data_IF_554651694277
#
_entry.id   IF_554651694277
#
_cell.length_a   1.000
_cell.length_b   1.000
_cell.length_c   1.000
_cell.angle_alpha   90.00
_cell.angle_beta   90.00
_cell.angle_gamma   90.00
#
_symmetry.space_group_name_H-M   'P 1'
#
loop_
_entity.id
_entity.type
_entity.pdbx_description
1 polymer ?
#
# COMPACT_ATOMS: atom_id res chain seq x y z
N UNK A 1 15.24 -51.43 -11.59
CA UNK A 1 13.97 -52.37 -11.28
C UNK A 1 13.53 -50.79 -10.76
N UNK A 2 12.42 -50.71 -11.32
CA UNK A 2 11.63 -49.55 -11.05
C UNK A 2 10.48 -49.39 -9.64
N UNK A 3 10.76 -48.93 -8.42
CA UNK A 3 9.50 -49.19 -7.84
C UNK A 3 8.23 -48.08 -8.02
N UNK A 4 7.11 -48.77 -8.09
CA UNK A 4 6.15 -47.99 -8.49
C UNK A 4 5.52 -47.31 -6.96
N UNK A 5 5.48 -46.09 -6.95
CA UNK A 5 4.63 -45.30 -6.12
C UNK A 5 2.99 -45.84 -6.08
N UNK A 6 2.68 -46.76 -4.86
CA UNK A 6 1.33 -46.74 -4.61
C UNK A 6 0.54 -45.17 -4.63
N UNK A 7 -0.45 -45.06 -5.36
CA UNK A 7 -1.25 -43.66 -5.43
C UNK A 7 -2.58 -43.92 -4.37
N UNK A 8 -1.88 -42.39 -3.51
CA UNK A 8 -2.71 -42.80 -2.09
C UNK A 8 -3.95 -41.92 -2.41
N UNK A 9 -5.15 -42.20 -1.94
CA UNK A 9 -6.71 -41.72 -2.38
C UNK A 9 -6.58 -40.45 -1.36
N UNK A 10 -7.52 -39.52 -1.24
CA UNK A 10 -7.87 -38.53 -0.71
C UNK A 10 -9.16 -39.04 0.51
N UNK A 11 -9.64 -39.98 0.19
CA UNK A 11 -10.71 -40.90 1.04
C UNK A 11 -9.78 -41.83 2.11
N UNK A 12 -8.61 -42.40 1.68
CA UNK A 12 -7.61 -43.23 2.22
C UNK A 12 -6.75 -42.31 2.87
N UNK A 13 -6.76 -41.25 2.72
CA UNK A 13 -5.89 -40.11 3.57
C UNK A 13 -6.43 -40.06 5.31
N UNK A 14 -8.17 -39.66 4.65
CA UNK A 14 -9.13 -39.64 5.69
C UNK A 14 -9.73 -40.83 6.62
N UNK A 15 -9.45 -41.91 5.96
CA UNK A 15 -9.64 -43.29 6.74
C UNK A 15 -8.27 -43.23 8.17
N UNK A 16 -6.81 -42.75 7.45
CA UNK A 16 -5.35 -42.97 7.64
C UNK A 16 -5.66 -42.53 9.52
N UNK A 17 -5.88 -40.95 9.46
CA UNK A 17 -6.19 -39.90 9.93
C UNK A 17 -6.76 -39.85 11.10
N UNK A 18 -7.90 -40.76 11.34
CA UNK A 18 -9.08 -41.17 12.02
C UNK A 18 -8.40 -42.36 13.02
N UNK A 19 -7.54 -43.08 12.57
CA UNK A 19 -6.94 -44.38 13.48
C UNK A 19 -6.04 -43.44 14.64
N UNK A 20 -5.24 -42.98 13.63
CA UNK A 20 -3.67 -42.02 14.45
C UNK A 20 -4.44 -41.33 15.88
N UNK A 21 -5.48 -41.22 15.99
CA UNK A 21 -5.72 -40.13 17.22
C UNK A 21 -6.46 -40.44 18.25
N UNK A 22 -6.69 -41.61 18.30
CA UNK A 22 -7.09 -42.46 19.96
C UNK A 22 -5.85 -42.45 20.91
N UNK A 23 -5.05 -41.65 20.53
CA UNK A 23 -3.94 -42.06 22.03
C UNK A 23 -3.20 -40.93 22.41
N UNK A 24 -3.70 -38.83 22.89
CA UNK A 24 -3.26 -38.04 22.60
C UNK A 24 -4.54 -37.15 23.55
N UNK A 25 -5.17 -37.14 24.75
CA UNK A 25 -5.89 -36.93 25.15
C UNK A 25 -4.99 -35.49 25.52
N UNK A 26 -4.76 -34.50 25.24
CA UNK A 26 -4.46 -32.73 25.67
C UNK A 26 -5.41 -32.33 26.40
N UNK A 27 -5.19 -31.96 27.41
CA UNK A 27 -5.95 -30.76 28.09
C UNK A 27 -6.21 -29.95 26.71
N UNK A 28 -7.54 -29.47 26.54
CA UNK A 28 -7.78 -27.97 26.19
C UNK A 28 -7.99 -27.35 26.38
N UNK A 29 -6.92 -26.64 26.94
CA UNK A 29 -6.39 -25.38 27.25
C UNK A 29 -7.35 -24.31 25.81
N UNK A 30 -8.46 -24.14 26.51
CA UNK A 30 -9.64 -23.14 25.43
C UNK A 30 -8.71 -21.61 25.58
N UNK A 31 -7.46 -21.55 24.86
CA UNK A 31 -7.65 -20.50 24.07
C UNK A 31 -8.82 -19.70 23.47
N UNK A 32 -9.34 -19.14 24.34
CA UNK A 32 -10.10 -18.27 24.34
C UNK A 32 -9.52 -17.05 23.13
N UNK A 33 -9.82 -17.46 21.53
CA UNK A 33 -9.21 -16.42 21.08
C UNK A 33 -10.27 -15.11 21.57
N UNK A 34 -9.56 -13.87 21.82
CA UNK A 34 -10.25 -12.56 22.23
C UNK A 34 -10.46 -12.37 20.21
N UNK A 35 -11.14 -12.69 19.97
CA UNK A 35 -11.47 -12.41 18.48
C UNK A 35 -12.64 -11.23 18.46
N UNK A 36 -11.66 -10.41 18.43
CA UNK A 36 -12.39 -8.45 18.87
C UNK A 36 -12.99 -8.47 17.81
N UNK A 37 -14.36 -8.00 17.10
CA UNK A 37 -14.85 -8.08 16.16
C UNK A 37 -14.50 -6.52 15.59
N UNK A 38 -14.59 -6.36 14.00
CA UNK A 38 -14.19 -6.43 13.10
C UNK A 38 -15.27 -5.09 13.27
N UNK A 39 -14.84 -3.59 13.41
CA UNK A 39 -15.60 -2.37 13.08
C UNK A 39 -16.20 -2.79 11.40
N UNK A 40 -17.57 -2.09 11.06
CA UNK A 40 -17.91 -2.22 9.75
C UNK A 40 -16.38 -0.58 8.94
N UNK A 41 -17.13 -1.09 8.05
CA UNK A 41 -15.90 0.12 6.92
C UNK A 41 -16.72 1.59 7.09
N UNK A 42 -15.60 2.43 7.68
CA UNK A 42 -16.13 3.60 7.10
C UNK A 42 -16.92 4.33 5.78
N UNK A 43 -17.63 5.66 6.45
CA UNK A 43 -18.91 6.08 5.34
C UNK A 43 -18.08 6.49 4.24
N UNK A 44 -18.21 5.63 3.32
CA UNK A 44 -16.99 6.21 1.91
C UNK A 44 -17.34 7.67 1.47
N UNK A 45 -18.16 8.41 1.61
CA UNK A 45 -18.55 10.32 1.46
C UNK A 45 -17.22 10.94 2.44
N UNK A 46 -17.28 10.10 3.76
CA UNK A 46 -15.99 10.64 4.44
C UNK A 46 -14.46 10.20 4.32
N UNK A 47 -14.67 9.35 3.62
CA UNK A 47 -13.13 8.55 3.07
C UNK A 47 -13.11 9.59 1.75
N UNK A 48 -13.93 10.02 0.85
CA UNK A 48 -13.74 10.95 -0.42
C UNK A 48 -13.16 11.88 0.26
N UNK A 49 -13.61 12.77 0.98
CA UNK A 49 -13.65 14.06 1.89
C UNK A 49 -12.22 13.51 2.23
N UNK A 50 -11.98 12.78 2.93
CA UNK A 50 -10.76 13.02 4.05
C UNK A 50 -9.60 12.69 2.70
N UNK A 51 -9.91 11.82 1.95
CA UNK A 51 -8.79 11.87 0.57
C UNK A 51 -8.33 12.87 -0.50
N UNK A 52 -9.64 14.00 -0.41
CA UNK A 52 -9.88 15.37 -0.83
C UNK A 52 -9.12 16.18 -0.66
N UNK A 53 -9.45 16.26 0.69
CA UNK A 53 -9.23 17.50 1.23
C UNK A 53 -7.46 17.56 1.82
N UNK A 54 -7.07 15.90 1.51
CA UNK A 54 -5.25 16.09 2.15
C UNK A 54 -5.03 16.83 0.71
N UNK A 55 -5.28 16.88 -0.43
CA UNK A 55 -4.51 17.84 -1.74
C UNK A 55 -3.88 19.36 -0.81
N UNK A 56 -4.35 20.23 -0.04
CA UNK A 56 -4.37 20.94 0.30
C UNK A 56 -5.26 22.00 1.72
N UNK A 57 -5.89 20.88 1.99
CA UNK A 57 -6.31 21.66 3.43
C UNK A 57 -6.26 21.38 4.42
N UNK A 58 -4.82 21.81 5.26
CA UNK A 58 -4.45 21.25 6.34
C UNK A 58 -5.14 21.27 7.54
N UNK A 59 -5.92 22.51 7.43
CA UNK A 59 -6.99 22.61 8.73
C UNK A 59 -7.77 21.43 9.01
N UNK A 60 -8.77 21.18 7.60
CA UNK A 60 -9.31 20.26 7.67
C UNK A 60 -8.75 18.51 7.42
N UNK A 61 -7.64 18.61 7.56
CA UNK A 61 -6.83 16.94 7.29
C UNK A 61 -6.57 16.77 9.02
N UNK A 62 -6.50 18.20 9.76
CA UNK A 62 -6.09 17.74 11.54
C UNK A 62 -7.83 17.58 11.85
N UNK A 63 -8.54 18.69 12.07
CA UNK A 63 -10.11 18.67 12.56
C UNK A 63 -10.52 16.70 12.40
N UNK A 64 -10.62 16.44 10.72
CA UNK A 64 -10.79 14.84 10.33
C UNK A 64 -10.03 14.16 11.18
N UNK A 65 -9.09 14.12 11.22
CA UNK A 65 -8.14 12.89 12.22
C UNK A 65 -8.29 13.01 13.60
N UNK A 66 -8.23 14.26 14.05
CA UNK A 66 -8.96 14.33 15.59
C UNK A 66 -10.18 14.10 16.02
N UNK A 67 -10.81 13.91 15.41
CA UNK A 67 -12.44 13.36 15.20
C UNK A 67 -12.37 11.39 15.29
N UNK A 68 -11.69 11.05 13.77
CA UNK A 68 -11.67 9.89 13.70
C UNK A 68 -10.37 9.57 13.54
N UNK A 69 -9.19 9.10 14.04
CA UNK A 69 -8.17 8.45 13.64
C UNK A 69 -7.40 7.84 12.46
N UNK A 70 -8.78 7.13 12.33
CA UNK A 70 -8.65 5.75 11.50
C UNK A 70 -8.27 5.85 10.03
N UNK A 71 -9.14 7.40 9.78
CA UNK A 71 -9.10 8.13 8.22
C UNK A 71 -7.74 7.91 8.04
N UNK A 72 -6.52 8.30 8.55
CA UNK A 72 -4.89 8.07 8.30
C UNK A 72 -4.81 6.73 7.53
N UNK A 73 -5.80 5.68 7.58
CA UNK A 73 -5.12 4.89 6.85
C UNK A 73 -5.80 4.14 5.69
N UNK A 74 -6.84 4.94 5.23
CA UNK A 74 -7.99 4.89 4.35
C UNK A 74 -7.69 4.99 3.12
N UNK A 75 -8.59 4.51 1.87
CA UNK A 75 -7.93 5.00 0.79
C UNK A 75 -9.18 4.79 -0.13
N UNK A 76 -8.89 6.19 -1.22
CA UNK A 76 -10.67 6.34 -1.82
C UNK A 76 -10.26 5.45 -3.01
N UNK A 77 -11.45 4.91 -3.65
CA UNK A 77 -11.32 4.35 -4.94
C UNK A 77 -12.25 5.18 -6.20
N UNK A 78 -10.95 5.94 -6.92
CA UNK A 78 -11.39 6.75 -7.79
C UNK A 78 -11.97 5.96 -9.19
N UNK A 79 -11.97 4.73 -8.91
CA UNK A 79 -12.56 3.85 -10.28
C UNK A 79 -11.63 3.29 -11.08
N UNK A 80 -11.69 2.25 -11.98
CA UNK A 80 -10.89 1.76 -12.82
C UNK A 80 -9.46 1.12 -11.97
N UNK A 81 -9.53 0.64 -11.09
CA UNK A 81 -8.47 0.18 -10.08
C UNK A 81 -7.13 1.44 -9.48
N UNK A 82 -7.60 2.82 -9.46
CA UNK A 82 -6.87 4.08 -9.29
C UNK A 82 -7.29 3.91 -7.78
N UNK A 83 -6.40 3.96 -6.80
CA UNK A 83 -6.86 3.71 -5.26
C UNK A 83 -5.66 5.03 -5.05
N UNK A 84 -6.40 5.62 -4.09
CA UNK A 84 -5.35 6.92 -3.26
C UNK A 84 -6.03 7.02 -1.81
N UNK A 85 -4.36 7.17 -1.03
CA UNK A 85 -4.72 7.39 0.10
C UNK A 85 -4.41 8.84 0.30
N UNK A 86 -5.07 9.59 1.52
CA UNK A 86 -4.98 11.37 1.93
C UNK A 86 -3.31 11.21 1.96
N UNK A 87 -1.94 10.64 2.10
CA UNK A 87 -0.53 10.79 2.24
C UNK A 87 -0.56 10.69 0.77
N UNK A 88 -0.85 10.33 0.08
CA UNK A 88 -0.56 9.93 -1.79
C UNK A 88 -1.25 11.00 -2.73
N UNK A 89 -2.45 11.53 -2.04
CA UNK A 89 -2.86 12.97 -2.27
C UNK A 89 -2.02 14.64 -2.45
N UNK A 90 -1.55 14.40 -1.10
CA UNK A 90 -0.47 15.38 -0.79
C UNK A 90 0.64 14.95 -1.34
N UNK A 91 0.92 14.05 -1.42
CA UNK A 91 2.35 13.19 -2.54
C UNK A 91 2.44 13.76 -3.86
N UNK A 92 1.60 13.67 -4.52
CA UNK A 92 1.63 14.04 -5.94
C UNK A 92 1.19 14.98 -6.55
N UNK A 93 0.27 16.27 -5.24
CA UNK A 93 0.61 17.82 -5.37
C UNK A 93 1.66 18.24 -5.06
N UNK A 94 3.02 17.87 -3.99
CA UNK A 94 3.80 18.19 -3.73
C UNK A 94 3.80 18.97 -2.21
N UNK A 95 2.49 18.79 -1.74
CA UNK A 95 2.38 19.37 -0.36
C UNK A 95 3.15 18.62 0.78
N UNK A 96 4.41 18.67 0.97
CA UNK A 96 4.91 18.56 1.81
C UNK A 96 4.70 18.95 3.29
N UNK A 97 4.13 19.76 3.73
CA UNK A 97 3.72 20.06 4.95
C UNK A 97 2.29 19.38 5.54
N UNK A 98 1.52 18.93 4.37
CA UNK A 98 0.59 17.96 4.97
C UNK A 98 0.78 16.68 5.15
N UNK A 99 1.94 16.22 4.03
CA UNK A 99 2.79 14.94 4.03
C UNK A 99 3.44 14.20 5.64
N UNK A 100 4.08 15.77 6.13
CA UNK A 100 5.09 15.41 6.96
C UNK A 100 4.13 14.91 8.10
N UNK A 101 2.48 16.12 7.90
CA UNK A 101 1.81 15.95 9.13
C UNK A 101 1.49 14.74 9.44
N UNK A 102 0.97 14.02 7.80
CA UNK A 102 0.46 12.63 8.34
C UNK A 102 1.54 11.35 8.32
N UNK A 103 2.68 12.29 8.42
CA UNK A 103 3.96 10.94 8.61
C UNK A 103 3.92 11.08 9.95
N UNK A 104 3.71 11.81 10.51
CA UNK A 104 3.96 12.27 12.07
C UNK A 104 3.12 11.47 12.95
N UNK A 105 1.73 11.22 11.91
CA UNK A 105 0.59 10.18 12.94
C UNK A 105 1.12 8.90 12.53
N UNK A 106 1.85 9.15 11.79
CA UNK A 106 1.92 6.99 11.23
C UNK A 106 1.61 7.23 10.00
N UNK A 107 1.04 7.74 9.37
CA UNK A 107 0.91 7.17 7.71
C UNK A 107 2.09 6.14 6.88
N UNK A 108 1.42 5.18 5.75
CA UNK A 108 2.33 4.40 5.50
C UNK A 108 3.34 5.32 4.41
N UNK A 109 4.26 4.87 4.73
CA UNK A 109 5.46 6.02 3.71
C UNK A 109 5.69 4.53 2.36
N UNK A 110 5.77 5.30 1.00
CA UNK A 110 6.31 4.66 -0.24
C UNK A 110 7.19 5.25 -1.18
N UNK A 111 7.94 5.03 -2.12
CA UNK A 111 8.36 5.30 -2.75
C UNK A 111 8.14 6.79 -3.98
N UNK A 112 6.46 6.67 -3.96
CA UNK A 112 6.46 8.42 -4.33
C UNK A 112 6.08 9.24 -4.07
N UNK A 113 6.35 9.41 -2.63
CA UNK A 113 6.78 10.14 -1.50
C UNK A 113 8.21 9.80 -1.09
N UNK A 114 9.31 9.18 -0.96
CA UNK A 114 10.40 9.04 -1.60
C UNK A 114 10.77 9.96 -2.70
N UNK A 115 10.34 10.12 -3.61
CA UNK A 115 10.25 10.92 -4.89
C UNK A 115 10.29 12.41 -4.39
N UNK A 116 8.73 12.84 -3.89
CA UNK A 116 8.52 14.05 -3.61
C UNK A 116 9.56 14.26 -2.42
N UNK A 117 9.53 14.02 -1.35
CA UNK A 117 11.06 14.79 -0.04
C UNK A 117 11.92 14.38 -0.77
N UNK A 118 12.84 13.77 -2.15
CA UNK A 118 14.54 13.79 -2.03
C UNK A 118 14.88 12.73 -1.71
N UNK A 119 14.26 11.50 -1.23
CA UNK A 119 15.19 10.90 -0.14
C UNK A 119 15.81 9.89 -1.70
N UNK A 120 16.83 10.20 -1.77
CA UNK A 120 17.77 9.35 -2.86
C UNK A 120 18.37 8.59 -2.41
N UNK A 121 18.71 7.91 -1.86
CA UNK A 121 19.03 6.37 -1.53
C UNK A 121 18.34 5.35 -1.12
N UNK A 122 16.63 5.99 -0.85
CA UNK A 122 15.48 5.38 -0.51
C UNK A 122 15.14 4.86 -2.25
N UNK A 123 15.52 5.69 -2.99
CA UNK A 123 14.65 5.66 -4.94
C UNK A 123 15.74 4.51 -5.16
N UNK A 124 17.36 4.74 -4.89
CA UNK A 124 18.13 4.16 -5.65
C UNK A 124 18.12 2.90 -4.96
N UNK A 125 17.76 2.48 -3.91
CA UNK A 125 17.39 1.00 -3.10
C UNK A 125 16.37 -0.05 -4.01
N UNK A 126 15.12 1.26 -4.06
CA UNK A 126 14.02 0.67 -4.85
C UNK A 126 14.55 0.47 -6.40
N UNK A 127 15.01 0.96 -6.83
CA UNK A 127 14.94 0.57 -8.29
C UNK A 127 16.68 -0.24 -8.88
N UNK A 128 17.06 -0.56 -8.12
CA UNK A 128 18.40 -1.54 -7.78
C UNK A 128 17.81 -2.84 -7.34
N UNK A 129 16.70 -2.93 -6.45
CA UNK A 129 15.91 -4.03 -6.14
C UNK A 129 14.71 -4.34 -7.54
N UNK A 130 14.44 -3.42 -8.32
CA UNK A 130 13.60 -3.76 -9.47
C UNK A 130 13.77 -2.53 -10.33
N UNK A 131 14.31 -2.87 -11.37
CA UNK A 131 14.41 -1.60 -12.37
C UNK A 131 13.41 -1.20 -13.32
N UNK A 132 12.44 -2.88 -13.68
CA UNK A 132 11.18 -2.30 -13.97
C UNK A 132 10.63 -1.22 -13.30
N UNK A 133 10.29 -1.06 -11.73
CA UNK A 133 9.62 0.40 -11.66
C UNK A 133 9.71 1.75 -11.73
N UNK A 134 10.87 2.16 -12.42
CA UNK A 134 11.14 3.21 -13.21
C UNK A 134 9.78 3.96 -13.70
N UNK A 135 9.32 3.25 -14.45
CA UNK A 135 7.57 3.85 -14.66
C UNK A 135 6.09 3.56 -14.09
N UNK A 136 6.40 2.88 -13.09
CA UNK A 136 5.32 2.05 -12.14
C UNK A 136 4.29 3.21 -12.35
N UNK A 137 2.86 3.41 -12.28
CA UNK A 137 1.93 3.54 -11.64
C UNK A 137 1.49 3.87 -10.44
N UNK A 138 1.73 5.30 -10.25
CA UNK A 138 1.37 5.98 -8.59
C UNK A 138 -0.23 6.17 -8.94
N UNK A 139 -0.65 7.19 -8.14
CA UNK A 139 -2.17 7.57 -7.84
C UNK A 139 -2.19 8.62 -8.56
N UNK A 140 -3.49 8.25 -9.77
CA UNK A 140 -3.56 8.59 -10.59
C UNK A 140 -2.92 8.42 -12.15
N UNK A 141 -1.92 7.45 -12.04
CA UNK A 141 -1.23 7.45 -13.15
C UNK A 141 -0.16 7.73 -12.95
N UNK A 142 0.30 8.48 -11.79
CA UNK A 142 1.97 9.67 -11.63
C UNK A 142 3.27 8.77 -11.70
N UNK A 143 4.38 9.07 -11.93
CA UNK A 143 5.32 8.49 -12.04
C UNK A 143 5.70 9.00 -10.70
N UNK A 144 7.20 8.60 -10.48
CA UNK A 144 8.45 8.74 -9.56
C UNK A 144 9.38 10.19 -9.96
N UNK A 145 9.09 10.53 -11.12
CA UNK A 145 9.59 11.66 -12.09
C UNK A 145 8.63 12.92 -11.55
N UNK A 146 7.16 12.09 -11.94
CA UNK A 146 6.21 13.58 -11.70
C UNK A 146 6.29 13.95 -9.90
N UNK A 147 6.61 13.00 -8.73
CA UNK A 147 6.46 13.43 -7.59
C UNK A 147 7.62 13.87 -7.16
N UNK A 148 8.74 13.29 -7.99
CA UNK A 148 10.30 14.24 -7.74
C UNK A 148 10.12 15.96 -7.92
N UNK A 149 9.40 15.83 -9.24
CA UNK A 149 9.35 17.38 -9.62
C UNK A 149 8.21 18.07 -9.03
N UNK A 150 7.56 17.89 -8.78
CA UNK A 150 6.40 18.27 -7.67
C UNK A 150 7.03 18.59 -6.23
N UNK A 151 7.15 17.74 -5.89
CA UNK A 151 8.76 17.81 -4.16
C UNK A 151 9.64 18.96 -4.50
N UNK A 152 9.94 19.53 -5.71
CA UNK A 152 11.16 20.45 -6.34
C UNK A 152 12.99 19.35 -5.84
N UNK A 153 12.53 17.57 -5.83
CA UNK A 153 13.54 16.84 -5.79
C UNK A 153 15.02 17.13 -6.64
N UNK A 154 15.69 17.86 -6.82
CA UNK A 154 16.07 18.05 -8.46
C UNK A 154 17.43 16.70 -8.16
N UNK A 155 17.91 16.03 -7.36
CA UNK A 155 18.68 15.38 -7.23
C UNK A 155 17.97 13.75 -7.35
N UNK A 156 17.13 13.81 -7.38
CA UNK A 156 15.87 12.56 -7.77
C UNK A 156 15.69 12.71 -9.01
N UNK A 157 15.40 13.84 -9.53
CA UNK A 157 14.93 14.41 -10.69
C UNK A 157 15.99 13.88 -11.38
N UNK A 158 17.05 14.19 -11.37
CA UNK A 158 18.59 13.93 -12.33
C UNK A 158 18.85 12.37 -12.51
N UNK A 159 18.65 11.48 -11.37
CA UNK A 159 18.85 10.63 -10.93
C UNK A 159 17.64 9.90 -12.22
N UNK A 160 16.29 10.19 -11.70
CA UNK A 160 15.19 9.36 -12.65
C UNK A 160 15.69 9.54 -14.07
N UNK A 161 16.30 11.01 -14.81
CA UNK A 161 16.32 11.14 -15.78
C UNK A 161 17.64 9.79 -16.67
N UNK A 162 18.51 10.15 -15.31
CA UNK A 162 19.81 9.44 -15.63
C UNK A 162 19.49 7.64 -15.91
N UNK A 163 18.60 7.19 -15.76
CA UNK A 163 18.00 5.99 -15.99
C UNK A 163 16.96 5.55 -17.14
N UNK A 164 16.53 6.75 -17.75
CA UNK A 164 15.60 7.28 -19.01
C UNK A 164 14.25 7.53 -18.93
N UNK A 165 13.93 7.81 -17.39
CA UNK A 165 12.44 8.25 -16.94
C UNK A 165 12.29 9.43 -17.97
N UNK A 166 11.04 9.06 -18.68
CA UNK A 166 11.00 10.45 -19.62
C UNK A 166 8.93 10.74 -19.44
N UNK A 167 8.11 10.03 -18.70
CA UNK A 167 6.69 10.04 -18.11
C UNK A 167 6.80 10.66 -17.17
N UNK A 168 5.77 11.57 -17.02
CA UNK A 168 5.31 12.24 -15.45
C UNK A 168 4.11 11.49 -15.14
N UNK A 169 3.33 10.93 -16.37
CA UNK A 169 1.95 10.01 -15.83
C UNK A 169 2.35 9.18 -16.96
N UNK A 170 1.85 7.83 -16.59
CA UNK A 170 1.33 6.77 -17.27
C UNK A 170 0.02 6.71 -17.41
N UNK A 171 -0.90 6.32 -18.21
CA UNK A 171 -2.43 5.86 -18.67
C UNK A 171 -2.99 4.95 -17.77
N UNK A 172 -3.77 5.19 -16.71
CA UNK A 172 -4.00 4.04 -15.40
C UNK A 172 -5.75 3.25 -16.36
N UNK A 173 -6.21 3.54 -16.78
CA UNK A 173 -7.58 2.99 -18.36
C UNK A 173 -7.28 2.71 -19.23
N UNK A 174 -5.98 2.49 -19.67
CA UNK A 174 -5.49 2.17 -20.87
C UNK A 174 -5.32 0.57 -20.56
N UNK A 175 -6.77 -0.64 -21.26
CA UNK A 175 -6.60 -2.02 -21.39
C UNK A 175 -5.32 -1.81 -22.72
N UNK A 176 -4.56 -2.84 -21.87
CA UNK A 176 -3.31 -3.33 -22.39
C UNK A 176 -3.91 -4.97 -23.33
#
# INVERSE_FOLDING_TARGET
MMRLRKHISRNDFIQLSLLGMAGIALPTISLAQNKQERPPAINLEIVKEFVGVSHSNQDRVKEMLENDPQLLHVSYDWGGGDYESGIEAAGHVGNKEIAEYLLSKGARYNVYLACMFGHLDVVKQVLTFNSSLLNSKGPHGFTMLHHAKKGEANAVVDYLLSLGAVQTRVDFYAKT
#
